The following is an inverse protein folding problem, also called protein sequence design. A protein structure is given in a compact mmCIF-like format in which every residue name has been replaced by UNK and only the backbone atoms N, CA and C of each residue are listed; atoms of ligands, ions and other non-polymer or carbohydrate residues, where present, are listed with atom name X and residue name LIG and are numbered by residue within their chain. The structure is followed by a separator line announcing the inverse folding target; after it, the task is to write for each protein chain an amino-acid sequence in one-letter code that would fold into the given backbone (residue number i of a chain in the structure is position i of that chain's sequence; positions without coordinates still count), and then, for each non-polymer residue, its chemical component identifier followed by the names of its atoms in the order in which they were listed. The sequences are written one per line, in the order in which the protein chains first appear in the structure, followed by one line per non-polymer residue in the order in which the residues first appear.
data_IF_917457261491
#
_entry.id   IF_917457261491
#
_cell.length_a   1.000
_cell.length_b   1.000
_cell.length_c   1.000
_cell.angle_alpha   90.00
_cell.angle_beta   90.00
_cell.angle_gamma   90.00
#
_symmetry.space_group_name_H-M   'P 1'
#
loop_
_entity.id
_entity.type
_entity.pdbx_description
1 polymer ?
#
# COMPACT_ATOMS: atom_id res chain seq x y z
N UNK A 1 6.79 18.59 -13.61
CA UNK A 1 8.26 19.04 -14.60
C UNK A 1 8.71 19.53 -15.26
N UNK A 2 9.56 20.51 -15.14
CA UNK A 2 9.63 21.90 -16.36
C UNK A 2 11.15 21.59 -16.29
N UNK A 3 11.68 21.69 -17.50
CA UNK A 3 12.81 22.01 -17.79
C UNK A 3 13.33 23.24 -18.52
N UNK A 4 14.22 24.30 -18.08
CA UNK A 4 14.04 25.32 -18.62
C UNK A 4 15.44 25.31 -18.96
N UNK A 5 15.48 25.64 -20.34
CA UNK A 5 16.84 25.80 -20.87
C UNK A 5 17.35 26.86 -21.74
N UNK A 6 18.13 27.70 -22.05
CA UNK A 6 18.55 28.67 -22.33
C UNK A 6 19.88 28.80 -23.12
N UNK A 7 20.16 29.97 -24.12
CA UNK A 7 21.20 30.29 -24.33
C UNK A 7 21.29 31.76 -24.54
N UNK A 8 22.53 32.19 -24.25
CA UNK A 8 23.18 34.04 -25.13
C UNK A 8 23.84 33.85 -26.00
N UNK A 9 23.51 34.37 -27.65
CA UNK A 9 24.09 34.44 -28.12
C UNK A 9 25.17 35.58 -28.37
N UNK A 10 26.17 35.24 -28.30
CA UNK A 10 27.55 36.09 -28.10
C UNK A 10 28.25 36.24 -29.13
N UNK A 11 27.53 35.79 -30.45
CA UNK A 11 27.99 36.28 -31.50
C UNK A 11 27.58 37.35 -32.28
N UNK A 12 28.01 38.04 -33.26
CA UNK A 12 28.21 39.37 -33.72
C UNK A 12 27.36 38.99 -35.13
N UNK A 13 26.21 37.87 -35.25
CA UNK A 13 25.21 37.77 -36.06
C UNK A 13 24.12 37.15 -35.30
N UNK A 14 22.99 36.91 -35.82
CA UNK A 14 22.29 36.99 -35.80
C UNK A 14 22.00 35.25 -35.85
N UNK A 15 21.99 34.29 -34.50
CA UNK A 15 21.82 33.13 -35.04
C UNK A 15 20.61 32.34 -34.75
N UNK A 16 20.23 31.47 -35.36
CA UNK A 16 19.10 30.62 -35.22
C UNK A 16 19.49 29.73 -34.39
N UNK A 17 18.26 29.08 -33.57
CA UNK A 17 18.41 28.52 -32.61
C UNK A 17 17.31 26.86 -32.69
N UNK A 18 17.82 25.97 -32.71
CA UNK A 18 17.04 24.61 -32.55
C UNK A 18 17.71 23.74 -31.24
N UNK A 19 16.50 24.05 -30.01
CA UNK A 19 16.78 23.00 -28.82
C UNK A 19 16.49 21.67 -29.09
N UNK A 20 17.37 20.62 -28.84
CA UNK A 20 16.96 19.16 -28.46
C UNK A 20 16.81 18.69 -26.96
N UNK A 21 15.89 18.45 -26.85
CA UNK A 21 16.16 17.54 -25.60
C UNK A 21 14.95 16.07 -25.62
N UNK A 22 15.34 15.39 -24.52
CA UNK A 22 14.62 13.73 -24.53
C UNK A 22 13.24 13.99 -24.17
N UNK A 23 12.60 15.25 -24.24
CA UNK A 23 11.47 15.97 -23.77
C UNK A 23 10.45 16.66 -24.81
N UNK A 24 11.28 16.65 -26.24
CA UNK A 24 11.26 17.45 -27.47
C UNK A 24 12.19 18.13 -27.81
N UNK A 25 11.56 18.66 -28.86
CA UNK A 25 12.60 20.00 -29.67
C UNK A 25 11.81 20.90 -29.90
N UNK A 26 12.01 22.15 -29.58
CA UNK A 26 11.80 23.36 -29.74
C UNK A 26 12.73 24.43 -30.52
N UNK A 27 12.09 24.82 -31.95
CA UNK A 27 12.81 25.91 -32.64
C UNK A 27 12.54 27.15 -32.29
N UNK A 28 13.84 27.93 -31.34
CA UNK A 28 13.47 29.42 -30.79
C UNK A 28 13.78 30.59 -31.70
N UNK A 29 13.54 30.23 -33.08
CA UNK A 29 13.99 31.25 -33.89
C UNK A 29 15.58 31.65 -34.04
N UNK A 30 15.88 33.21 -34.43
CA UNK A 30 16.42 33.88 -34.86
C UNK A 30 16.71 34.26 -33.11
N UNK A 31 17.41 34.27 -32.87
CA UNK A 31 18.40 35.16 -31.53
C UNK A 31 19.32 36.32 -32.14
N UNK A 32 19.16 37.50 -31.77
CA UNK A 32 19.75 38.90 -32.22
C UNK A 32 21.31 38.46 -31.08
N UNK A 33 22.52 39.28 -31.71
CA UNK A 33 23.57 39.08 -30.97
C UNK A 33 23.23 40.03 -29.60
N UNK A 34 23.93 39.47 -28.73
CA UNK A 34 23.59 39.78 -27.42
C UNK A 34 22.48 39.40 -26.55
N UNK A 35 21.66 38.96 -27.64
CA UNK A 35 20.38 38.88 -26.45
C UNK A 35 20.81 37.07 -26.26
N UNK A 36 19.20 37.06 -25.61
CA UNK A 36 19.14 35.58 -24.89
C UNK A 36 18.00 34.90 -25.32
N UNK A 37 17.73 33.43 -25.38
CA UNK A 37 16.37 33.09 -25.64
C UNK A 37 16.03 31.89 -24.96
N UNK A 38 15.40 31.84 -24.24
CA UNK A 38 15.04 30.47 -23.64
C UNK A 38 13.57 29.52 -23.96
N UNK A 39 13.78 28.44 -22.93
CA UNK A 39 12.46 27.76 -23.24
C UNK A 39 11.90 27.14 -22.41
N UNK A 40 10.71 26.62 -21.90
CA UNK A 40 10.56 25.43 -20.69
C UNK A 40 9.09 24.29 -21.51
N UNK A 41 9.76 23.06 -21.34
CA UNK A 41 9.84 21.81 -22.04
C UNK A 41 9.32 21.22 -20.65
N UNK A 42 8.30 20.72 -20.58
CA UNK A 42 7.36 20.04 -20.04
C UNK A 42 7.83 18.83 -20.15
N UNK A 43 8.23 17.80 -18.56
CA UNK A 43 8.86 16.27 -18.99
C UNK A 43 7.40 15.61 -19.42
N UNK A 44 6.41 15.80 -18.62
CA UNK A 44 5.55 14.86 -18.71
C UNK A 44 5.21 13.65 -17.06
N UNK A 45 6.45 14.14 -16.54
CA UNK A 45 6.80 12.83 -15.69
C UNK A 45 6.71 13.52 -14.51
N UNK A 46 7.14 12.88 -13.21
CA UNK A 46 7.55 13.70 -11.93
C UNK A 46 8.67 13.11 -11.59
N UNK A 47 9.62 12.48 -12.51
CA UNK A 47 10.80 11.56 -12.33
C UNK A 47 11.61 12.09 -13.50
N UNK A 48 12.48 12.25 -13.90
CA UNK A 48 13.46 12.27 -14.62
C UNK A 48 15.12 11.92 -14.77
N UNK A 49 15.47 11.29 -15.47
CA UNK A 49 16.84 10.58 -15.34
C UNK A 49 18.00 11.84 -15.89
N UNK A 50 19.07 12.20 -15.71
CA UNK A 50 19.94 13.04 -15.84
C UNK A 50 19.68 12.69 -17.42
N UNK A 51 20.43 13.91 -18.17
CA UNK A 51 20.85 14.08 -19.51
C UNK A 51 21.35 15.16 -20.01
N UNK A 52 20.92 15.45 -21.43
CA UNK A 52 21.68 16.72 -22.20
C UNK A 52 20.86 17.56 -23.04
N UNK A 53 20.84 18.78 -22.96
CA UNK A 53 20.41 19.43 -24.05
C UNK A 53 21.01 20.11 -24.88
N UNK A 54 20.79 19.60 -25.94
CA UNK A 54 21.34 19.87 -27.09
C UNK A 54 20.74 20.95 -27.87
N UNK A 55 22.12 22.12 -28.09
CA UNK A 55 21.45 23.44 -29.25
C UNK A 55 21.72 23.27 -30.42
N UNK A 56 21.70 23.30 -31.61
CA UNK A 56 21.68 23.32 -32.74
C UNK A 56 21.81 24.84 -33.47
N UNK A 57 23.07 25.15 -33.64
CA UNK A 57 23.44 26.57 -33.72
C UNK A 57 23.15 26.93 -35.65
N UNK A 58 22.59 27.92 -36.42
CA UNK A 58 23.12 28.27 -37.47
C UNK A 58 23.14 29.96 -37.58
N UNK A 59 23.88 30.02 -38.04
CA UNK A 59 24.47 31.50 -39.03
C UNK A 59 24.55 31.69 -40.35
N UNK A 60 24.84 32.59 -40.73
CA UNK A 60 25.48 32.67 -41.91
C UNK A 60 26.31 34.27 -41.70
N UNK A 61 27.59 34.04 -42.37
CA UNK A 61 28.28 35.34 -41.82
C UNK A 61 29.09 35.63 -43.50
N UNK A 62 28.68 36.55 -44.11
CA UNK A 62 28.93 37.43 -45.05
C UNK A 62 28.88 36.31 -46.79
N UNK A 63 27.58 35.56 -46.60
CA UNK A 63 26.86 34.59 -47.52
C UNK A 63 27.15 33.05 -47.01
N UNK A 64 28.34 33.26 -46.12
CA UNK A 64 28.67 31.83 -45.96
C UNK A 64 27.96 31.12 -44.66
N UNK A 65 27.54 29.87 -44.60
CA UNK A 65 26.75 29.39 -43.57
C UNK A 65 27.48 28.59 -42.61
N UNK A 66 27.38 28.56 -41.64
CA UNK A 66 27.89 27.89 -40.47
C UNK A 66 26.98 27.13 -39.54
N UNK A 67 27.45 26.52 -39.14
CA UNK A 67 26.74 25.49 -38.03
C UNK A 67 27.24 24.62 -36.98
N UNK A 68 26.47 24.94 -35.54
CA UNK A 68 27.92 25.04 -34.33
C UNK A 68 26.78 23.97 -33.40
N UNK A 69 27.14 23.12 -32.54
CA UNK A 69 26.39 22.15 -31.64
C UNK A 69 26.76 22.73 -30.41
N UNK A 70 25.63 23.07 -29.36
CA UNK A 70 26.45 23.20 -27.70
C UNK A 70 25.70 22.24 -26.84
N UNK A 71 26.36 21.59 -26.09
CA UNK A 71 25.82 20.70 -25.03
C UNK A 71 25.63 21.13 -23.88
N UNK A 72 24.70 21.03 -22.79
CA UNK A 72 24.57 20.90 -21.67
C UNK A 72 23.91 19.82 -21.14
N UNK A 73 24.57 19.63 -19.80
CA UNK A 73 23.52 18.77 -19.13
C UNK A 73 23.09 18.67 -17.70
N UNK A 74 22.23 18.32 -17.82
CA UNK A 74 21.17 18.43 -16.53
C UNK A 74 20.85 17.20 -15.71
N UNK A 75 20.77 17.60 -14.17
CA UNK A 75 21.00 16.11 -13.19
C UNK A 75 19.44 15.49 -13.45
N UNK A 76 19.57 14.35 -12.51
CA UNK A 76 18.13 13.66 -12.48
C UNK A 76 17.42 14.22 -11.45
N UNK A 77 16.02 14.22 -11.63
CA UNK A 77 15.10 14.63 -10.35
C UNK A 77 14.14 13.99 -10.10
N UNK A 78 13.98 13.79 -9.02
CA UNK A 78 12.68 12.59 -8.77
C UNK A 78 11.64 13.31 -7.89
N UNK A 79 10.48 14.02 -7.87
CA UNK A 79 9.63 14.53 -7.04
C UNK A 79 8.38 13.65 -6.59
N UNK A 80 8.52 12.54 -7.41
CA UNK A 80 7.77 11.43 -7.06
C UNK A 80 7.77 11.66 -5.10
N UNK A 81 6.46 11.22 -4.63
CA UNK A 81 6.26 11.07 -3.13
C UNK A 81 5.71 10.17 -2.96
N UNK A 82 6.28 8.96 -2.54
CA UNK A 82 5.82 7.60 -2.04
C UNK A 82 5.22 7.72 -0.66
N UNK A 83 4.34 7.36 -0.19
CA UNK A 83 3.53 7.48 1.40
C UNK A 83 2.51 6.96 1.19
N UNK A 84 2.53 5.45 1.20
CA UNK A 84 1.57 4.11 1.63
C UNK A 84 1.56 4.54 2.90
N UNK A 85 -0.04 4.20 3.48
CA UNK A 85 -0.57 3.68 4.77
C UNK A 85 -1.58 2.30 4.78
N UNK A 86 -2.05 1.83 5.75
CA UNK A 86 -3.30 0.82 6.43
C UNK A 86 -3.14 0.82 7.62
N UNK A 87 -4.68 0.34 7.47
CA UNK A 87 -5.01 0.09 8.86
C UNK A 87 -5.85 -1.26 8.32
N UNK A 88 -6.37 -1.62 9.57
CA UNK A 88 -7.23 -2.92 9.26
C UNK A 88 -8.93 -2.15 10.10
N UNK A 89 -9.80 -2.31 9.51
CA UNK A 89 -11.16 -2.02 9.62
C UNK A 89 -12.42 -3.60 9.76
N UNK A 90 -12.34 -3.57 11.49
CA UNK A 90 -12.85 -4.50 12.02
C UNK A 90 -13.98 -4.74 12.46
N UNK A 91 -14.93 -5.67 11.93
CA UNK A 91 -16.66 -5.70 12.42
C UNK A 91 -16.45 -6.69 13.48
N UNK A 92 -17.93 -5.99 14.31
CA UNK A 92 -18.16 -6.65 15.37
C UNK A 92 -17.89 -8.37 15.60
N UNK A 93 -17.21 -8.62 16.19
CA UNK A 93 -16.93 -10.51 16.63
C UNK A 93 -18.30 -10.96 16.47
N UNK A 94 -18.47 -11.84 16.22
CA UNK A 94 -19.82 -13.11 16.64
C UNK A 94 -19.22 -14.59 16.64
N UNK A 95 -20.15 -15.55 17.51
CA UNK A 95 -20.21 -16.65 17.83
C UNK A 95 -20.83 -17.34 16.99
N UNK A 96 -20.17 -18.54 15.97
CA UNK A 96 -20.81 -19.57 14.89
C UNK A 96 -21.19 -20.58 15.61
N UNK A 97 -22.32 -21.42 16.19
CA UNK A 97 -22.58 -22.51 17.15
C UNK A 97 -22.06 -23.51 15.82
N UNK A 98 -22.31 -23.31 14.81
CA UNK A 98 -22.00 -24.99 13.73
C UNK A 98 -20.74 -24.86 13.93
N UNK A 99 -19.90 -23.74 13.58
CA UNK A 99 -18.48 -23.84 13.06
C UNK A 99 -17.53 -24.02 14.59
N UNK A 100 -18.32 -23.77 15.86
CA UNK A 100 -18.16 -24.02 17.26
C UNK A 100 -16.77 -22.89 17.57
N UNK A 101 -16.92 -21.90 17.05
CA UNK A 101 -15.52 -20.93 17.07
C UNK A 101 -16.69 -19.35 16.98
N UNK A 102 -15.25 -18.32 17.46
CA UNK A 102 -15.50 -16.82 16.91
C UNK A 102 -15.00 -16.61 16.04
N UNK A 103 -15.94 -15.45 15.59
CA UNK A 103 -15.38 -15.06 14.10
C UNK A 103 -15.68 -13.65 14.40
N UNK A 104 -15.19 -12.59 13.26
CA UNK A 104 -14.94 -11.15 13.25
C UNK A 104 -15.07 -11.00 11.67
N UNK A 105 -15.57 -10.00 10.98
CA UNK A 105 -15.19 -9.58 9.34
C UNK A 105 -14.29 -9.06 9.55
N UNK A 106 -13.20 -8.64 8.43
CA UNK A 106 -12.14 -7.62 8.23
C UNK A 106 -11.91 -7.73 7.10
N UNK A 107 -11.66 -5.90 7.18
CA UNK A 107 -11.12 -4.89 5.71
C UNK A 107 -10.06 -4.32 6.14
N UNK A 108 -9.29 -4.11 4.97
CA UNK A 108 -8.43 -3.09 5.38
C UNK A 108 -8.49 -2.15 4.39
N UNK A 109 -7.74 -0.49 5.40
CA UNK A 109 -8.20 0.32 5.11
C UNK A 109 -7.00 0.72 3.90
N UNK A 110 -6.79 0.83 2.78
CA UNK A 110 -5.25 1.23 1.63
C UNK A 110 -5.93 2.79 1.64
N UNK A 111 -4.39 3.41 2.50
CA UNK A 111 -4.28 4.63 2.30
C UNK A 111 -3.14 4.89 1.57
N UNK A 112 -3.63 5.74 -0.27
CA UNK A 112 -2.58 6.43 -0.98
C UNK A 112 -2.20 8.28 -1.09
N UNK A 113 -3.51 8.52 0.35
CA UNK A 113 -3.44 10.00 -0.04
C UNK A 113 -1.81 10.61 0.45
N UNK A 114 -1.24 10.48 0.67
CA UNK A 114 0.50 10.75 1.29
C UNK A 114 1.43 10.57 0.02
N UNK A 115 0.68 9.75 -1.27
CA UNK A 115 1.50 9.79 -2.55
C UNK A 115 0.67 10.85 -3.35
N UNK A 116 2.05 11.17 -4.43
CA UNK A 116 1.49 11.82 -5.35
C UNK A 116 2.02 11.39 -6.65
N UNK A 117 2.25 9.78 -6.65
CA UNK A 117 1.75 8.99 -7.84
C UNK A 117 0.72 7.88 -7.35
N UNK A 118 0.12 6.96 -8.12
CA UNK A 118 -0.34 5.84 -8.05
C UNK A 118 0.78 4.76 -7.43
N UNK A 119 -0.08 3.91 -6.94
CA UNK A 119 0.29 2.74 -6.00
C UNK A 119 -0.27 1.37 -6.29
N UNK A 120 -0.06 0.64 -6.16
CA UNK A 120 -0.50 -1.22 -6.33
C UNK A 120 0.15 -1.58 -4.46
N UNK A 121 -1.28 -1.71 -4.28
CA UNK A 121 -1.10 -2.22 -2.52
C UNK A 121 -1.10 -3.91 -2.81
N UNK A 122 -0.46 -4.40 -1.95
CA UNK A 122 -0.66 -5.74 -2.10
C UNK A 122 -1.03 -6.33 -0.25
N UNK A 123 -1.81 -7.12 -0.33
CA UNK A 123 -2.04 -8.29 1.00
C UNK A 123 -1.91 -9.38 0.66
N UNK A 124 -1.13 -9.99 1.75
CA UNK A 124 -0.69 -11.26 1.86
C UNK A 124 -0.89 -11.72 3.49
N UNK A 125 -0.75 -13.41 3.60
CA UNK A 125 -0.94 -13.72 5.27
C UNK A 125 -1.89 -14.46 4.80
N UNK A 126 -2.86 -14.67 5.62
CA UNK A 126 -4.57 -15.07 5.63
C UNK A 126 -5.09 -14.64 4.82
N UNK A 127 -5.36 -13.52 3.67
CA UNK A 127 -5.63 -13.57 2.78
C UNK A 127 -5.14 -12.65 1.58
N UNK A 128 -5.26 -12.98 0.29
CA UNK A 128 -4.23 -12.37 -1.12
C UNK A 128 -5.25 -11.23 -1.85
N UNK A 129 -4.71 -10.58 -1.70
CA UNK A 129 -5.32 -9.36 -3.03
C UNK A 129 -4.27 -8.35 -3.27
N UNK A 130 -4.79 -7.87 -4.55
CA UNK A 130 -4.12 -6.29 -4.92
C UNK A 130 -4.96 -5.61 -5.86
N UNK A 131 -4.66 -4.34 -5.46
CA UNK A 131 -5.42 -3.24 -5.75
C UNK A 131 -4.87 -1.84 -6.35
N UNK A 132 -5.18 -1.59 -7.76
CA UNK A 132 -4.03 -0.15 -7.68
C UNK A 132 -5.70 0.86 -7.12
N UNK A 133 -4.40 2.39 -6.69
CA UNK A 133 -4.93 3.11 -6.25
C UNK A 133 -4.64 4.42 -6.62
N UNK A 134 -5.16 5.63 -7.33
CA UNK A 134 -4.86 6.41 -7.44
C UNK A 134 -3.99 7.13 -6.66
N UNK A 135 -3.56 8.33 -7.02
CA UNK A 135 -2.36 9.09 -6.06
C UNK A 135 -3.48 9.88 -5.50
N UNK A 136 -3.76 9.95 -3.84
CA UNK A 136 -4.33 10.77 -3.09
C UNK A 136 -5.41 9.68 -2.52
N UNK A 137 -5.81 8.85 -2.94
CA UNK A 137 -7.00 8.26 -2.84
C UNK A 137 -7.18 6.94 -1.77
N UNK A 138 -7.65 7.01 -0.69
CA UNK A 138 -8.27 5.58 -0.17
C UNK A 138 -9.37 4.84 -0.74
N UNK A 139 -8.81 3.58 0.32
CA UNK A 139 -10.30 2.70 -0.58
C UNK A 139 -10.20 1.48 0.89
N UNK A 140 -11.29 1.27 1.28
CA UNK A 140 -11.78 0.32 1.66
C UNK A 140 -11.88 -1.37 0.93
N UNK A 141 -11.15 -2.35 1.16
CA UNK A 141 -11.26 -3.87 0.99
C UNK A 141 -11.50 -4.53 2.00
N UNK A 142 -12.43 -5.62 1.61
CA UNK A 142 -12.69 -7.01 2.28
C UNK A 142 -11.63 -7.54 2.20
N UNK A 143 -10.91 -8.41 3.20
CA UNK A 143 -10.46 -9.85 3.19
C UNK A 143 -10.99 -10.68 3.88
N UNK A 144 -12.29 -10.73 4.16
CA UNK A 144 -13.09 -11.95 4.50
C UNK A 144 -13.06 -12.30 6.63
N UNK A 145 -13.36 -13.19 6.78
CA UNK A 145 -13.15 -13.68 8.35
C UNK A 145 -11.89 -13.85 8.75
N UNK A 146 -11.79 -13.56 10.02
CA UNK A 146 -10.76 -13.99 11.15
C UNK A 146 -11.77 -15.17 11.63
N UNK A 147 -11.02 -16.16 12.34
CA UNK A 147 -11.16 -16.69 13.85
C UNK A 147 -10.56 -16.10 15.05
N UNK A 148 -11.57 -16.47 16.06
CA UNK A 148 -11.09 -16.20 17.10
C UNK A 148 -9.69 -16.55 17.59
N UNK A 149 -9.10 -17.23 17.42
CA UNK A 149 -7.11 -16.94 17.05
C UNK A 149 -6.66 -15.57 17.37
N UNK A 150 -7.13 -15.37 16.38
CA UNK A 150 -6.88 -14.17 15.43
C UNK A 150 -6.27 -14.71 14.00
N UNK A 151 -5.92 -13.23 13.18
CA UNK A 151 -5.06 -13.56 11.95
C UNK A 151 -4.16 -12.06 11.76
N UNK A 152 -2.98 -12.99 10.89
CA UNK A 152 -2.54 -11.75 10.30
C UNK A 152 -1.94 -11.83 9.06
N UNK A 153 -1.86 -10.44 8.74
CA UNK A 153 -2.12 -10.11 7.58
C UNK A 153 -0.76 -8.70 7.20
N UNK A 154 0.26 -9.23 5.80
CA UNK A 154 0.96 -8.43 5.79
C UNK A 154 0.59 -7.42 4.57
N UNK A 155 0.66 -6.12 4.69
CA UNK A 155 0.63 -5.15 3.45
C UNK A 155 1.66 -4.90 2.53
N UNK A 156 1.88 -4.51 1.77
CA UNK A 156 3.17 -4.00 1.21
C UNK A 156 2.65 -3.02 -0.39
N UNK A 157 3.20 -1.96 -0.65
CA UNK A 157 3.41 -0.93 -1.70
C UNK A 157 4.55 -0.90 -2.00
N UNK A 158 5.13 -1.64 -2.79
CA UNK A 158 6.43 -1.15 -3.63
C UNK A 158 7.35 -1.84 -2.42
N UNK A 159 8.66 -1.20 -2.17
CA UNK A 159 9.51 -1.58 -1.37
C UNK A 159 9.03 -1.20 0.59
N UNK A 160 7.78 -0.55 0.45
CA UNK A 160 6.73 -0.51 2.18
C UNK A 160 6.10 -1.48 2.19
N UNK A 161 5.53 -2.01 3.06
CA UNK A 161 5.44 -2.93 4.04
C UNK A 161 5.13 -2.83 5.65
N UNK A 162 3.47 -3.14 5.64
CA UNK A 162 3.17 -3.26 7.21
C UNK A 162 2.75 -4.71 7.68
N UNK A 163 2.96 -5.03 8.88
CA UNK A 163 2.03 -6.48 9.52
C UNK A 163 1.06 -5.69 10.01
N UNK A 164 0.04 -5.86 9.51
CA UNK A 164 -1.39 -6.00 10.27
C UNK A 164 -1.95 -6.89 11.34
N UNK A 165 -2.38 -7.09 12.43
CA UNK A 165 -2.56 -8.14 13.38
C UNK A 165 -4.38 -8.19 13.89
N UNK A 166 -4.89 -8.65 13.67
CA UNK A 166 -6.22 -9.28 14.65
C UNK A 166 -5.33 -9.89 15.65
N UNK A 167 -6.09 -8.98 17.02
CA UNK A 167 -5.25 -10.25 18.23
C UNK A 167 -6.35 -10.88 18.18
N UNK A 168 -6.19 -12.33 19.31
CA UNK A 168 -7.15 -13.41 19.81
C UNK A 168 -8.30 -12.11 20.51
N UNK A 169 -9.92 -13.17 20.15
CA UNK A 169 -10.70 -12.36 20.63
C UNK A 169 -11.65 -13.36 20.99
N UNK A 170 -12.97 -13.10 21.59
CA UNK A 170 -13.99 -14.29 21.65
C UNK A 170 -15.40 -14.31 21.95
N UNK A 171 -16.19 -14.27 21.57
CA UNK A 171 -17.83 -13.76 21.32
C UNK A 171 -18.44 -15.08 21.91
N UNK A 172 -17.94 -16.35 22.39
CA UNK A 172 -18.52 -17.42 22.94
C UNK A 172 -19.26 -16.89 24.34
N UNK A 173 -20.37 -17.34 24.06
CA UNK A 173 -21.54 -17.39 25.36
C UNK A 173 -20.06 -17.44 26.72
N UNK A 174 -20.51 -17.04 27.65
CA UNK A 174 -20.25 -17.13 29.25
C UNK A 174 -20.86 -18.19 29.72
N UNK A 175 -19.54 -19.13 29.83
CA UNK A 175 -19.89 -20.54 30.48
C UNK A 175 -19.73 -20.33 31.95
N UNK A 176 -20.76 -19.74 32.29
CA UNK A 176 -21.31 -19.83 34.08
C UNK A 176 -22.29 -20.61 34.33
N UNK A 177 -22.31 -21.91 34.77
CA UNK A 177 -23.07 -22.40 35.26
C UNK A 177 -23.63 -21.38 36.81
N UNK A 178 -25.07 -21.32 35.99
CA UNK A 178 -25.73 -20.98 37.98
C UNK A 178 -25.58 -22.43 38.57
N UNK A 179 -25.00 -22.47 39.95
CA UNK A 179 -24.84 -23.41 40.65
C UNK A 179 -26.52 -23.02 41.24
N UNK A 180 -27.38 -24.41 40.33
CA UNK A 180 -28.80 -24.41 41.07
C UNK A 180 -27.81 -25.68 42.48
N UNK A 181 -28.34 -25.60 43.89
CA UNK A 181 -28.29 -26.62 44.67
C UNK A 181 -30.02 -27.30 44.76
N UNK A 182 -30.11 -28.08 44.31
CA UNK A 182 -30.91 -28.78 44.35
C UNK A 182 -30.75 -29.79 46.20
N UNK A 183 -31.44 -29.08 47.19
CA UNK A 183 -30.96 -29.77 47.85
C UNK A 183 -31.27 -31.41 48.51
N UNK A 184 -30.51 -32.14 47.04
CA UNK A 184 -30.26 -33.50 47.56
C UNK A 184 -28.53 -33.51 47.10
N UNK A 185 -28.16 -32.89 47.35
CA UNK A 185 -26.62 -32.66 46.81
C UNK A 185 -25.86 -33.30 45.95
N UNK A 186 -26.76 -33.66 44.38
CA UNK A 186 -26.32 -33.94 42.95
C UNK A 186 -25.77 -32.94 42.65
N UNK A 187 -24.67 -32.54 42.30
CA UNK A 187 -24.58 -31.28 41.09
C UNK A 187 -24.18 -32.10 39.43
N UNK A 188 -24.69 -31.37 38.57
CA UNK A 188 -25.20 -31.57 37.39
C UNK A 188 -24.06 -30.63 36.56
N UNK A 189 -22.89 -30.43 35.78
CA UNK A 189 -22.53 -29.87 35.25
C UNK A 189 -23.18 -29.79 33.63
N UNK A 190 -23.16 -28.86 33.18
CA UNK A 190 -23.65 -28.84 31.45
C UNK A 190 -22.49 -28.82 31.29
N UNK A 191 -21.85 -29.66 30.06
CA UNK A 191 -20.69 -30.13 29.78
C UNK A 191 -20.85 -29.15 28.48
N UNK A 192 -19.92 -27.87 28.56
CA UNK A 192 -19.47 -27.11 27.28
C UNK A 192 -19.62 -28.21 25.63
N UNK A 193 -20.63 -27.04 25.04
CA UNK A 193 -20.45 -27.96 23.86
C UNK A 193 -19.02 -28.15 23.19
N UNK A 194 -18.65 -29.24 22.87
CA UNK A 194 -17.66 -29.89 22.61
C UNK A 194 -17.72 -29.70 20.88
N UNK A 195 -16.73 -29.04 19.92
CA UNK A 195 -17.17 -29.04 18.71
C UNK A 195 -17.65 -30.24 18.30
N UNK A 196 -18.89 -30.40 17.36
CA UNK A 196 -19.88 -31.25 17.18
C UNK A 196 -19.06 -31.88 15.62
N UNK A 197 -18.75 -33.46 16.29
CA UNK A 197 -18.97 -33.91 14.86
C UNK A 197 -17.81 -34.89 15.14
N UNK A 198 -17.33 -36.55 15.97
CA UNK A 198 -17.92 -37.48 15.22
C UNK A 198 -18.10 -38.22 16.30
N UNK A 199 -19.85 -39.26 16.71
CA UNK A 199 -19.94 -40.22 17.36
C UNK A 199 -19.18 -41.29 17.11
N UNK A 200 -18.34 -42.21 17.76
CA UNK A 200 -18.27 -43.44 18.09
C UNK A 200 -18.32 -43.90 18.94
N UNK A 201 -19.76 -44.60 19.11
CA UNK A 201 -20.37 -45.36 19.97
C UNK A 201 -19.20 -46.47 20.69
N UNK A 202 -18.90 -46.15 22.63
CA UNK A 202 -18.66 -47.41 23.34
C UNK A 202 -17.49 -47.05 23.68
N UNK A 203 -17.56 -46.68 24.80
CA UNK A 203 -16.91 -47.25 26.14
C UNK A 203 -17.64 -46.49 27.87
N UNK A 204 -17.94 -47.58 28.39
CA UNK A 204 -18.51 -47.08 29.81
C UNK A 204 -17.37 -46.71 30.98
N UNK A 205 -16.88 -45.87 31.05
CA UNK A 205 -15.58 -45.51 31.67
C UNK A 205 -16.31 -45.53 33.47
N UNK A 206 -16.24 -46.23 33.55
CA UNK A 206 -16.60 -46.17 35.48
C UNK A 206 -15.42 -45.67 35.97
N UNK A 207 -15.23 -44.03 36.27
CA UNK A 207 -14.23 -43.51 37.53
C UNK A 207 -14.93 -43.41 38.59
N UNK A 208 -14.38 -44.28 39.58
CA UNK A 208 -14.50 -44.65 40.94
C UNK A 208 -13.89 -43.02 41.45
N UNK A 209 -14.51 -42.30 42.14
CA UNK A 209 -14.42 -41.13 42.58
C UNK A 209 -14.05 -41.09 43.96
N UNK A 210 -12.79 -40.74 44.67
CA UNK A 210 -12.40 -41.05 46.12
C UNK A 210 -13.28 -40.79 46.87
N UNK A 211 -13.10 -41.31 48.20
CA UNK A 211 -14.00 -41.60 49.28
C UNK A 211 -13.28 -40.99 50.21
N UNK A 212 -14.07 -39.41 50.46
CA UNK A 212 -13.98 -38.60 51.54
C UNK A 212 -14.13 -39.19 52.47
N UNK A 213 -13.54 -39.74 53.58
CA UNK A 213 -13.57 -39.94 54.59
C UNK A 213 -13.75 -38.89 55.57
N UNK A 214 -14.76 -38.18 56.48
CA UNK A 214 -14.99 -37.07 57.32
C UNK A 214 -14.86 -38.04 58.52
N UNK A 215 -13.61 -37.96 59.33
CA UNK A 215 -13.68 -37.89 60.72
C UNK A 215 -14.12 -36.88 61.43
N UNK A 216 -14.57 -36.75 62.43
CA UNK A 216 -15.57 -35.75 63.60
C UNK A 216 -13.94 -35.53 64.59
#
# INVERSE_FOLDING_TARGET
MVLTTGLRNDADEPTRVVVRTPFGTRDLGEVAPGASASVDLPAGTLAVRSGAVTFELSRTVLGTPFAETVTARFDALDCAVVAPGGSLVLGDPYYDAKRGDSFRTVSVLLDNAGSNVPLTFRVTGQAKGQWDLAAGERRTVALGEASGSGAKYVLHAGSWSEQLVVDPFSAAPACYAAWEVDGSGTASATRCPTAAGTTRRGSRTSSSGPTVTRSG
#
